data_IF_681247679563
#
_entry.id   IF_681247679563
#
_cell.length_a   1.000
_cell.length_b   1.000
_cell.length_c   1.000
_cell.angle_alpha   90.00
_cell.angle_beta   90.00
_cell.angle_gamma   90.00
#
_symmetry.space_group_name_H-M   'P 1'
#
loop_
_entity.id
_entity.type
_entity.pdbx_description
1 polymer ?
#
# COMPACT_ATOMS: atom_id res chain seq x y z
N UNK A 1 -12.48 -17.64 -14.70
CA UNK A 1 -12.35 -16.67 -14.25
C UNK A 1 -13.91 -16.51 -12.83
N UNK A 2 -12.63 -15.52 -12.44
CA UNK A 2 -13.70 -15.30 -10.80
C UNK A 2 -14.52 -14.53 -11.24
N UNK A 3 -15.90 -14.51 -11.09
CA UNK A 3 -16.65 -13.55 -11.34
C UNK A 3 -16.45 -12.30 -10.34
N UNK A 4 -16.25 -10.99 -10.28
CA UNK A 4 -16.05 -9.90 -9.79
C UNK A 4 -17.02 -9.08 -8.35
N UNK A 5 -18.10 -10.68 -8.35
CA UNK A 5 -18.97 -10.60 -6.99
C UNK A 5 -17.70 -11.52 -5.87
N UNK A 6 -16.54 -12.44 -6.11
CA UNK A 6 -15.77 -12.87 -5.35
C UNK A 6 -14.78 -12.17 -4.93
N UNK A 7 -14.39 -11.07 -5.23
CA UNK A 7 -13.22 -10.22 -4.76
C UNK A 7 -13.72 -9.54 -3.60
N UNK A 8 -13.04 -9.97 -2.33
CA UNK A 8 -13.23 -9.44 -1.15
C UNK A 8 -11.32 -8.68 -0.98
N UNK A 9 -12.04 -7.40 -0.73
CA UNK A 9 -10.91 -6.56 -0.67
C UNK A 9 -10.68 -6.35 1.44
N UNK A 10 -9.07 -5.92 1.65
CA UNK A 10 -9.36 -5.27 2.50
C UNK A 10 -7.94 -4.08 2.54
N UNK A 11 -9.20 -2.77 3.29
CA UNK A 11 -8.52 -1.95 3.13
C UNK A 11 -7.74 -1.76 4.63
N UNK A 12 -6.43 -1.51 4.34
CA UNK A 12 -5.82 -1.51 5.59
C UNK A 12 -5.32 0.10 5.80
N UNK A 13 -5.97 0.28 7.06
CA UNK A 13 -5.42 1.66 7.78
C UNK A 13 -4.66 2.35 8.56
N UNK A 14 -3.49 2.46 8.19
CA UNK A 14 -2.74 2.94 9.75
C UNK A 14 -2.76 4.32 9.92
N UNK A 15 -2.72 4.31 11.10
CA UNK A 15 -3.09 5.78 11.78
C UNK A 15 -2.35 5.90 13.52
N UNK A 16 -1.71 7.32 13.37
CA UNK A 16 -1.04 7.45 14.58
C UNK A 16 -1.55 8.91 14.84
N UNK A 17 -2.36 9.19 15.85
CA UNK A 17 -2.79 10.91 16.64
C UNK A 17 -3.41 10.99 14.97
N UNK A 18 -4.78 10.29 14.60
CA UNK A 18 -5.51 11.10 13.32
C UNK A 18 -6.74 11.58 13.89
N UNK A 19 -7.01 11.69 15.32
CA UNK A 19 -8.59 12.20 16.04
C UNK A 19 -8.83 13.45 14.95
N UNK A 20 -8.47 14.05 14.18
CA UNK A 20 -8.87 15.06 13.34
C UNK A 20 -9.34 14.48 11.86
N UNK A 21 -8.76 13.20 11.72
CA UNK A 21 -9.19 12.85 10.04
C UNK A 21 -9.59 11.57 10.04
N UNK A 22 -9.52 11.17 11.08
CA UNK A 22 -9.86 9.38 11.14
C UNK A 22 -11.30 9.00 10.91
N UNK A 23 -12.04 9.97 11.52
CA UNK A 23 -13.62 9.28 11.23
C UNK A 23 -13.79 9.89 9.60
N UNK A 24 -13.89 11.31 8.59
CA UNK A 24 -13.50 11.19 7.65
C UNK A 24 -12.63 9.99 6.40
N UNK A 25 -11.62 9.78 6.97
CA UNK A 25 -10.96 8.70 6.05
C UNK A 25 -11.87 7.15 6.29
N UNK A 26 -12.60 6.88 6.96
CA UNK A 26 -13.11 5.65 7.58
C UNK A 26 -14.36 5.80 6.60
N UNK A 27 -15.21 6.86 6.78
CA UNK A 27 -16.03 7.51 5.90
C UNK A 27 -16.33 7.32 4.15
N UNK A 28 -14.89 7.83 3.95
CA UNK A 28 -14.50 8.11 2.97
C UNK A 28 -14.67 6.65 2.52
N UNK A 29 -13.42 5.70 3.02
CA UNK A 29 -13.27 4.21 2.09
C UNK A 29 -14.56 3.42 2.44
N UNK A 30 -15.35 3.37 3.23
CA UNK A 30 -16.54 2.91 3.24
C UNK A 30 -18.04 2.99 1.96
N UNK A 31 -17.61 4.31 2.23
CA UNK A 31 -18.58 5.08 0.83
C UNK A 31 -18.30 4.73 -0.38
N UNK A 32 -16.31 4.46 -0.49
CA UNK A 32 -15.86 4.21 -2.14
C UNK A 32 -16.54 2.75 -2.23
N UNK A 33 -16.75 1.71 -0.82
CA UNK A 33 -16.59 0.11 -1.38
C UNK A 33 -18.86 0.34 -1.50
N UNK A 34 -19.20 0.89 -1.22
CA UNK A 34 -20.72 1.09 -1.62
C UNK A 34 -20.67 1.62 -2.85
N UNK A 35 -19.94 3.34 -3.23
CA UNK A 35 -19.97 3.15 -4.71
C UNK A 35 -19.87 2.68 -5.76
N UNK A 36 -18.60 1.58 -6.07
CA UNK A 36 -18.32 0.30 -6.39
C UNK A 36 -18.58 -0.76 -5.89
N UNK A 37 -19.33 -1.21 -5.47
CA UNK A 37 -20.48 -2.57 -4.92
C UNK A 37 -19.25 -3.48 -4.48
N UNK A 38 -18.55 -3.06 -3.64
CA UNK A 38 -16.95 -3.71 -2.90
C UNK A 38 -17.63 -4.66 -2.07
N UNK A 39 -17.66 -5.96 -2.06
CA UNK A 39 -17.45 -6.55 -0.59
C UNK A 39 -16.14 -6.28 -0.02
N UNK A 40 -15.97 -5.30 0.62
CA UNK A 40 -14.86 -5.14 1.40
C UNK A 40 -14.71 -4.67 3.11
N UNK A 41 -13.43 -5.15 3.21
CA UNK A 41 -13.99 -4.52 5.10
C UNK A 41 -12.27 -3.45 5.37
N UNK A 42 -12.54 -2.91 6.57
CA UNK A 42 -11.68 -1.91 6.63
C UNK A 42 -10.99 -2.23 8.16
N UNK A 43 -9.38 -2.82 7.99
CA UNK A 43 -8.85 -2.95 9.56
C UNK A 43 -7.92 -1.34 9.49
N UNK A 44 -8.29 -0.92 10.60
CA UNK A 44 -8.01 0.38 11.12
C UNK A 44 -6.46 -0.44 12.17
N UNK A 45 -5.50 0.70 11.67
CA UNK A 45 -4.33 -0.37 12.98
C UNK A 45 -3.90 0.81 13.82
N UNK A 46 -4.68 1.16 14.84
CA UNK A 46 -3.81 2.31 15.87
C UNK A 46 -2.86 1.79 16.49
N UNK A 47 -1.66 2.86 15.69
CA UNK A 47 -0.18 2.54 15.86
C UNK A 47 0.26 3.27 17.38
N UNK A 48 -0.19 3.04 18.36
CA UNK A 48 -0.55 3.58 19.66
C UNK A 48 -0.84 5.14 19.96
N UNK A 49 -1.56 5.28 19.69
CA UNK A 49 -1.88 6.68 19.46
C UNK A 49 -2.06 7.61 21.11
N UNK A 50 -1.56 8.61 21.08
CA UNK A 50 -2.13 8.99 22.74
C UNK A 50 -3.21 10.05 22.54
N UNK A 51 -3.74 10.40 21.49
CA UNK A 51 -5.07 11.09 21.44
C UNK A 51 -6.36 10.14 21.13
N UNK A 52 -7.73 11.02 20.75
CA UNK A 52 -8.80 9.96 20.76
C UNK A 52 -9.17 9.33 19.33
N UNK A 53 -8.09 9.15 18.68
CA UNK A 53 -7.72 8.04 17.45
C UNK A 53 -8.40 6.68 17.76
N UNK A 54 -8.00 6.52 18.86
CA UNK A 54 -8.81 4.71 19.23
C UNK A 54 -10.10 4.88 19.77
N UNK A 55 -10.63 5.70 20.17
CA UNK A 55 -12.01 6.19 20.99
C UNK A 55 -12.95 6.21 19.55
N UNK A 56 -12.69 7.08 19.07
CA UNK A 56 -13.33 7.24 17.42
C UNK A 56 -13.70 6.23 16.69
N UNK A 57 -12.20 5.13 16.48
CA UNK A 57 -12.24 4.41 15.67
C UNK A 57 -13.39 3.01 16.28
N UNK A 58 -13.12 2.64 17.40
CA UNK A 58 -14.13 1.97 18.98
C UNK A 58 -15.83 2.26 18.41
N UNK A 59 -15.67 3.32 18.29
CA UNK A 59 -17.32 4.58 18.27
C UNK A 59 -18.01 4.35 16.66
N UNK A 60 -16.85 3.76 15.79
CA UNK A 60 -17.08 3.40 14.14
C UNK A 60 -17.40 2.00 14.11
N UNK A 61 -16.91 1.23 14.87
CA UNK A 61 -16.87 0.18 14.57
C UNK A 61 -18.77 -0.26 15.35
N UNK A 62 -19.32 0.11 16.26
CA UNK A 62 -20.43 0.18 16.67
C UNK A 62 -21.32 0.56 15.95
N UNK A 63 -20.92 0.95 14.65
CA UNK A 63 -21.88 1.57 13.46
C UNK A 63 -21.68 1.12 12.16
N UNK A 64 -20.80 0.45 11.94
CA UNK A 64 -20.15 -0.48 10.50
C UNK A 64 -19.64 -2.15 11.01
N UNK A 65 -20.08 -3.39 10.99
CA UNK A 65 -19.16 -4.07 11.03
C UNK A 65 -17.99 -4.52 10.24
N UNK A 66 -18.38 -4.13 9.29
CA UNK A 66 -16.88 -3.94 8.30
C UNK A 66 -15.71 -3.81 9.08
N UNK A 67 -15.88 -2.74 9.96
CA UNK A 67 -14.71 -2.01 10.37
C UNK A 67 -13.95 -3.07 11.48
N UNK A 68 -12.69 -3.21 11.45
CA UNK A 68 -12.05 -3.60 12.50
C UNK A 68 -10.81 -2.79 12.92
N UNK A 69 -10.47 -3.08 14.47
CA UNK A 69 -9.48 -2.42 15.04
C UNK A 69 -8.17 -3.37 15.46
N UNK A 70 -7.16 -2.95 15.29
CA UNK A 70 -6.11 -3.57 15.94
C UNK A 70 -5.05 -2.53 16.65
N UNK A 71 -4.74 -2.71 17.45
CA UNK A 71 -3.87 -1.48 18.81
C UNK A 71 -2.68 -2.13 19.00
N UNK A 72 -1.42 -1.07 18.44
CA UNK A 72 -0.44 -1.63 19.25
C UNK A 72 -0.26 -0.99 20.70
N UNK A 73 0.50 -0.81 21.41
CA UNK A 73 1.06 -0.51 23.03
C UNK A 73 1.78 0.60 22.55
N UNK A 74 2.57 0.92 21.46
CA UNK A 74 3.74 1.83 21.06
C UNK A 74 3.74 1.82 19.54
N UNK A 75 4.42 2.87 18.97
CA UNK A 75 4.55 3.33 17.57
C UNK A 75 5.39 2.35 17.36
N UNK A 76 4.99 1.47 16.17
CA UNK A 76 6.22 0.75 15.58
C UNK A 76 6.72 0.70 14.13
N UNK A 77 5.63 1.46 13.50
CA UNK A 77 5.71 2.55 11.92
C UNK A 77 4.76 1.75 11.38
N UNK A 78 4.73 2.82 9.61
CA UNK A 78 3.69 2.45 9.02
C UNK A 78 3.84 1.08 7.84
N UNK A 79 5.06 0.80 8.40
CA UNK A 79 4.85 -0.62 7.16
C UNK A 79 4.80 -1.89 8.62
N UNK A 80 5.05 -1.76 9.79
CA UNK A 80 4.79 -2.71 10.68
C UNK A 80 2.85 -3.04 10.98
N UNK A 81 2.37 -1.57 10.78
CA UNK A 81 0.99 -1.40 10.96
C UNK A 81 0.30 -1.90 9.32
N UNK A 82 1.05 -1.75 8.07
CA UNK A 82 0.66 -2.46 7.40
C UNK A 82 0.96 -4.00 7.02
N UNK A 83 1.76 -4.66 7.67
CA UNK A 83 1.98 -5.62 7.63
C UNK A 83 1.10 -6.61 8.66
N UNK A 84 0.99 -5.99 10.23
CA UNK A 84 -0.34 -6.96 10.59
C UNK A 84 -1.56 -6.57 9.78
N UNK A 85 -1.99 -5.60 9.34
CA UNK A 85 -3.29 -5.86 7.78
C UNK A 85 -3.13 -6.76 7.33
N UNK A 86 -2.28 -6.73 6.71
CA UNK A 86 -1.92 -8.12 6.02
C UNK A 86 -2.17 -9.37 6.47
N UNK A 87 -1.29 -9.65 7.38
CA UNK A 87 -1.64 -10.98 8.42
C UNK A 87 -3.17 -11.07 8.71
N UNK A 88 -4.17 -10.33 8.75
CA UNK A 88 -5.44 -10.12 9.82
C UNK A 88 -6.66 -10.04 8.52
N UNK A 89 -6.02 -9.58 7.34
CA UNK A 89 -6.73 -9.27 6.23
C UNK A 89 -7.58 -10.77 5.89
N UNK A 90 -8.77 -10.89 5.58
CA UNK A 90 -9.83 -11.96 5.58
C UNK A 90 -9.87 -11.47 3.60
N UNK A 91 -9.59 -10.36 3.32
CA UNK A 91 -9.90 -10.65 1.33
C UNK A 91 -8.49 -10.83 1.12
N UNK A 92 -8.88 -11.46 -0.30
CA UNK A 92 -7.98 -12.03 -1.24
C UNK A 92 -7.02 -10.76 -1.68
N UNK A 93 -7.39 -9.67 -2.07
CA UNK A 93 -7.02 -8.38 -2.23
C UNK A 93 -6.68 -7.04 -0.94
N UNK A 94 -5.52 -6.56 -1.02
CA UNK A 94 -5.21 -5.63 -0.27
C UNK A 94 -4.87 -4.38 -0.75
N UNK A 95 -4.55 -3.64 0.05
CA UNK A 95 -4.47 -1.90 -0.25
C UNK A 95 -4.21 -1.31 1.18
N UNK A 96 -3.85 -0.19 1.02
CA UNK A 96 -3.36 0.91 2.31
C UNK A 96 -3.39 2.20 1.98
N UNK A 97 -5.02 2.61 3.25
CA UNK A 97 -5.45 3.82 2.69
C UNK A 97 -5.11 4.43 4.20
N UNK A 98 -4.23 5.41 4.58
CA UNK A 98 -4.18 5.82 5.68
C UNK A 98 -4.98 6.68 6.61
N UNK A 99 -5.32 6.59 7.67
CA UNK A 99 -5.87 7.44 8.57
C UNK A 99 -5.49 9.14 8.73
N UNK A 100 -4.89 9.49 7.74
CA UNK A 100 -5.02 11.10 7.37
C UNK A 100 -5.44 11.30 6.85
N UNK A 101 -6.56 10.59 5.87
CA UNK A 101 -7.46 11.05 4.72
C UNK A 101 -6.63 12.12 3.86
N UNK A 102 -5.34 12.08 3.54
CA UNK A 102 -4.82 12.75 2.08
C UNK A 102 -5.04 11.70 1.12
N UNK A 103 -5.04 10.65 1.03
CA UNK A 103 -5.57 9.53 -0.09
C UNK A 103 -7.40 9.62 0.11
N UNK A 104 -7.84 9.90 -1.55
CA UNK A 104 -8.68 9.67 -1.35
C UNK A 104 -9.28 7.77 -1.64
N UNK A 105 -10.12 7.20 -1.16
CA UNK A 105 -10.04 5.83 -1.46
C UNK A 105 -10.78 5.41 -2.71
N UNK A 106 -11.68 6.43 -3.15
CA UNK A 106 -12.41 6.53 -4.59
C UNK A 106 -11.42 6.01 -5.64
N UNK A 107 -10.46 7.48 -5.71
CA UNK A 107 -9.67 7.46 -6.64
C UNK A 107 -8.45 6.03 -6.76
N UNK A 108 -8.16 5.47 -6.09
CA UNK A 108 -7.95 3.79 -5.63
C UNK A 108 -8.67 2.51 -6.33
N UNK A 109 -9.83 2.95 -5.59
CA UNK A 109 -10.74 1.33 -5.66
C UNK A 109 -11.26 1.44 -7.17
N UNK A 110 -11.21 2.41 -7.63
CA UNK A 110 -11.92 2.01 -9.19
C UNK A 110 -11.43 1.48 -9.97
N UNK A 111 -9.87 1.62 -9.49
CA UNK A 111 -9.25 0.51 -10.59
C UNK A 111 -8.90 -1.00 -10.05
N UNK A 112 -9.91 -1.04 -9.23
CA UNK A 112 -9.82 -2.61 -8.65
C UNK A 112 -9.95 -3.99 -9.46
N UNK A 113 -10.89 -3.59 -10.51
CA UNK A 113 -11.25 -4.38 -12.03
C UNK A 113 -9.73 -4.91 -12.62
N UNK A 114 -8.39 -4.08 -12.14
CA UNK A 114 -7.90 -4.36 -12.93
C UNK A 114 -7.04 -5.90 -12.60
N UNK A 115 -7.43 -5.91 -11.30
CA UNK A 115 -6.97 -6.88 -10.31
C UNK A 115 -7.45 -8.10 -11.60
N UNK A 116 -8.14 -8.32 -12.33
CA UNK A 116 -8.32 -9.13 -13.03
C UNK A 116 -7.16 -9.69 -14.12
N UNK A 117 -6.85 -8.74 -14.01
CA UNK A 117 -5.23 -8.67 -15.83
C UNK A 117 -4.57 -8.65 -14.83
N UNK A 118 -4.00 -8.42 -13.84
CA UNK A 118 -2.60 -7.73 -13.43
C UNK A 118 -2.97 -8.65 -11.49
N UNK A 119 -1.76 -8.99 -11.14
CA UNK A 119 -1.35 -8.87 -9.81
C UNK A 119 -1.05 -8.01 -8.72
N UNK A 120 -1.08 -6.82 -9.72
CA UNK A 120 -0.13 -5.36 -8.68
C UNK A 120 -1.02 -4.57 -9.68
N UNK A 121 -1.93 -3.59 -9.00
CA UNK A 121 -1.80 -1.81 -9.28
C UNK A 121 -1.55 -1.18 -9.03
N UNK A 122 -0.48 -0.08 -9.17
CA UNK A 122 -0.44 0.95 -8.61
C UNK A 122 -0.57 2.51 -9.25
N UNK A 123 -1.52 2.98 -8.23
CA UNK A 123 -0.97 4.51 -8.35
C UNK A 123 -0.44 5.60 -8.95
N UNK A 124 -0.24 5.98 -9.76
CA UNK A 124 0.56 7.41 -9.80
C UNK A 124 0.03 8.75 -9.75
N UNK A 125 0.63 9.76 -9.00
CA UNK A 125 0.48 10.85 -8.80
C UNK A 125 0.13 11.70 -9.85
N UNK A 126 -0.46 12.08 -11.29
CA UNK A 126 -0.67 12.52 -12.36
C UNK A 126 -0.78 14.17 -12.03
N UNK A 127 -1.01 14.76 -11.21
CA UNK A 127 -1.59 16.19 -10.97
C UNK A 127 -0.37 16.75 -9.93
N UNK A 128 1.11 17.03 -10.65
CA UNK A 128 1.88 17.26 -9.64
C UNK A 128 1.89 18.30 -9.61
N UNK A 129 1.11 19.53 -10.15
CA UNK A 129 0.94 20.82 -9.25
C UNK A 129 0.36 21.23 -8.06
N UNK A 130 -0.21 20.38 -7.89
CA UNK A 130 -0.47 20.37 -6.06
C UNK A 130 0.20 19.94 -4.94
N UNK A 131 1.60 20.22 -5.29
CA UNK A 131 3.11 19.90 -4.95
C UNK A 131 3.93 20.65 -5.04
N UNK A 132 4.89 21.01 -4.02
CA UNK A 132 6.01 22.37 -4.08
C UNK A 132 6.94 21.27 -5.24
N UNK A 133 7.04 22.28 -5.82
CA UNK A 133 8.81 22.26 -7.34
C UNK A 133 9.77 21.50 -6.41
N UNK A 134 10.53 21.75 -4.63
CA UNK A 134 11.21 21.20 -4.40
C UNK A 134 10.85 18.94 -3.93
N UNK A 135 9.41 18.98 -3.78
CA UNK A 135 9.13 17.69 -2.96
C UNK A 135 8.96 16.57 -4.38
N UNK A 136 8.65 17.72 -5.62
CA UNK A 136 8.55 16.94 -6.89
C UNK A 136 9.95 16.85 -7.68
N UNK A 137 10.74 17.48 -7.01
CA UNK A 137 12.29 17.55 -7.41
C UNK A 137 13.05 16.44 -6.61
N UNK A 138 12.87 16.38 -5.42
CA UNK A 138 12.95 15.27 -4.38
C UNK A 138 12.21 13.74 -4.75
N UNK A 139 10.79 13.90 -5.32
CA UNK A 139 9.97 12.82 -5.85
C UNK A 139 11.05 12.13 -7.49
N UNK A 140 11.23 12.96 -8.32
CA UNK A 140 11.96 12.80 -9.48
C UNK A 140 13.76 12.04 -8.98
N UNK A 141 13.89 12.88 -8.50
CA UNK A 141 15.81 12.19 -7.76
C UNK A 141 15.23 10.81 -6.97
N UNK A 142 14.58 10.55 -6.29
CA UNK A 142 13.95 9.30 -5.55
C UNK A 142 13.82 8.38 -6.64
N UNK A 143 12.71 8.58 -7.49
CA UNK A 143 12.70 7.69 -8.40
C UNK A 143 13.50 7.14 -9.68
N UNK A 144 14.77 8.37 -10.14
CA UNK A 144 15.65 8.13 -10.61
C UNK A 144 16.48 6.98 -10.21
N UNK A 145 16.85 7.39 -9.32
CA UNK A 145 17.96 6.41 -8.61
C UNK A 145 16.92 5.16 -8.34
N UNK A 146 15.91 4.57 -7.63
CA UNK A 146 14.96 3.51 -7.52
C UNK A 146 15.08 2.72 -9.06
N UNK A 147 14.21 3.64 -10.16
CA UNK A 147 14.55 2.85 -11.38
C UNK A 147 15.87 2.18 -12.01
N UNK A 148 16.87 3.70 -12.10
CA UNK A 148 18.03 3.23 -12.46
C UNK A 148 18.89 1.77 -11.68
N UNK A 149 18.93 1.68 -10.34
CA UNK A 149 19.12 1.11 -9.53
C UNK A 149 18.88 -1.00 -9.71
N UNK A 150 17.11 -0.45 -9.87
CA UNK A 150 16.83 -1.66 -9.97
C UNK A 150 16.31 -2.27 -11.28
N UNK A 151 16.67 -1.57 -12.44
CA UNK A 151 16.34 -1.52 -14.17
C UNK A 151 14.83 -1.98 -13.97
N UNK A 152 13.55 -0.68 -13.66
CA UNK A 152 12.66 -1.02 -13.36
C UNK A 152 12.35 0.48 -13.96
N UNK A 153 10.74 0.26 -14.13
CA UNK A 153 10.48 1.99 -15.13
C UNK A 153 9.13 2.26 -14.12
N UNK A 154 8.95 2.51 -12.96
CA UNK A 154 8.02 3.13 -12.23
C UNK A 154 7.28 4.80 -12.21
N UNK A 155 6.68 5.15 -12.42
CA UNK A 155 6.18 6.63 -12.27
C UNK A 155 6.11 6.80 -10.91
N UNK A 156 5.56 5.63 -9.89
CA UNK A 156 5.79 6.57 -8.48
C UNK A 156 5.90 4.72 -7.89
N UNK A 157 6.24 4.79 -6.21
CA UNK A 157 6.69 3.72 -5.65
C UNK A 157 5.90 3.61 -4.32
N UNK A 158 5.32 5.08 -3.47
CA UNK A 158 4.96 5.00 -2.22
C UNK A 158 3.55 5.42 -2.36
N UNK A 159 2.82 4.80 -3.33
CA UNK A 159 1.49 4.97 -3.29
C UNK A 159 0.21 3.96 -3.11
N UNK A 160 -0.90 4.70 -3.09
CA UNK A 160 -2.16 3.27 -2.19
C UNK A 160 -2.11 2.17 -3.31
N UNK A 161 -1.08 1.41 -3.46
CA UNK A 161 -0.96 0.20 -3.99
C UNK A 161 -2.25 -0.77 -3.77
N UNK A 162 -2.78 -1.90 -5.04
CA UNK A 162 -3.53 -2.54 -4.72
C UNK A 162 -2.71 -3.87 -5.02
N UNK A 163 -2.61 -4.72 -4.35
CA UNK A 163 -1.93 -6.19 -4.13
C UNK A 163 -3.22 -7.33 -4.30
N UNK A 164 -2.88 -8.31 -4.69
CA UNK A 164 -3.67 -9.80 -4.18
C UNK A 164 -2.35 -10.41 -3.30
N UNK A 165 -3.15 -10.33 -2.36
CA UNK A 165 -2.61 -10.69 -1.17
C UNK A 165 -1.67 -11.66 -0.80
N UNK A 166 -2.52 -12.68 -1.48
CA UNK A 166 -1.14 -13.72 -1.57
C UNK A 166 0.25 -13.91 -1.93
N UNK A 167 0.42 -12.67 -2.55
CA UNK A 167 1.87 -12.33 -3.23
C UNK A 167 2.71 -11.99 -2.41
N UNK A 168 2.04 -11.30 -1.53
CA UNK A 168 2.89 -10.52 -0.07
C UNK A 168 3.38 -11.71 0.68
N UNK A 169 2.38 -12.74 0.48
CA UNK A 169 2.66 -13.53 1.68
C UNK A 169 4.45 -14.36 1.21
N UNK A 170 4.16 -14.56 0.57
CA UNK A 170 5.61 -15.23 -0.12
C UNK A 170 7.10 -14.32 0.13
N UNK A 171 6.85 -13.19 0.47
CA UNK A 171 7.62 -12.13 0.58
C UNK A 171 8.57 -12.79 1.69
N UNK A 172 9.89 -12.87 2.15
CA UNK A 172 10.81 -13.32 3.17
C UNK A 172 10.71 -12.55 4.05
N UNK A 173 11.11 -11.22 3.68
CA UNK A 173 11.40 -9.53 4.36
C UNK A 173 10.89 -8.97 4.44
N UNK A 174 10.06 -8.26 5.66
CA UNK A 174 9.09 -7.49 5.49
C UNK A 174 9.73 -6.36 6.18
N UNK A 175 9.83 -4.99 5.07
CA UNK A 175 10.21 -3.63 5.83
C UNK A 175 9.36 -3.10 6.28
N UNK A 176 9.63 -2.68 7.90
CA UNK A 176 8.96 -1.97 9.17
C UNK A 176 8.79 -0.18 8.40
N UNK A 177 9.72 0.66 8.17
CA UNK A 177 9.97 1.87 7.99
C UNK A 177 9.34 2.36 6.68
N UNK A 178 9.70 3.64 6.14
CA UNK A 178 9.13 4.30 5.07
C UNK A 178 9.33 3.89 3.81
N UNK A 179 10.87 2.77 3.96
CA UNK A 179 11.14 2.45 2.49
C UNK A 179 9.81 1.15 2.25
N UNK A 180 9.52 0.50 3.35
CA UNK A 180 8.63 -0.85 3.06
C UNK A 180 7.67 -0.84 1.42
N UNK A 181 6.92 0.47 1.16
CA UNK A 181 6.34 0.09 0.34
C UNK A 181 6.92 -0.01 -1.38
N UNK A 182 8.41 0.86 -1.42
CA UNK A 182 9.49 0.58 -2.11
C UNK A 182 9.98 -1.30 -2.58
N UNK A 183 10.35 -1.26 -1.12
CA UNK A 183 10.73 -2.66 -1.31
C UNK A 183 9.85 -3.92 -1.28
N UNK A 184 8.67 -3.53 -1.14
CA UNK A 184 7.78 -4.91 -1.30
C UNK A 184 7.53 -4.86 -3.07
N UNK A 185 7.02 -3.67 -3.74
CA UNK A 185 7.25 -3.72 -5.35
C UNK A 185 8.16 -3.90 -5.61
N UNK A 186 9.36 -3.43 -5.45
CA UNK A 186 10.65 -3.95 -6.66
C UNK A 186 10.54 -5.66 -5.86
N UNK A 187 10.41 -5.81 -4.85
CA UNK A 187 10.95 -7.61 -4.80
C UNK A 187 9.32 -8.25 -5.36
N UNK A 188 8.64 -7.52 -5.48
CA UNK A 188 7.09 -8.37 -6.28
C UNK A 188 7.49 -8.45 -7.81
N UNK A 189 7.73 -6.99 -8.30
CA UNK A 189 8.29 -7.03 -9.77
C UNK A 189 9.25 -7.38 -9.99
N UNK A 190 10.21 -7.86 -9.23
CA UNK A 190 11.51 -8.49 -9.92
C UNK A 190 11.56 -9.77 -9.78
N UNK A 191 10.23 -10.70 -9.08
CA UNK A 191 9.79 -12.14 -9.30
C UNK A 191 9.28 -12.24 -10.28
N UNK A 192 8.71 -11.16 -11.44
CA UNK A 192 7.76 -11.27 -12.49
C UNK A 192 6.54 -11.34 -12.10
N UNK A 193 5.59 -10.73 -10.91
CA UNK A 193 4.94 -10.53 -10.98
C UNK A 193 4.10 -9.54 -11.49
N UNK A 194 2.83 -9.70 -12.63
CA UNK A 194 2.47 -8.92 -13.70
C UNK A 194 1.54 -7.59 -12.71
N UNK A 195 2.37 -6.06 -13.22
CA UNK A 195 1.53 -4.88 -12.75
C UNK A 195 1.20 -4.49 -14.01
N UNK A 196 0.29 -3.04 -13.33
CA UNK A 196 -0.53 -1.98 -14.23
C UNK A 196 0.06 -0.85 -13.38
N UNK A 197 0.56 0.41 -14.42
CA UNK A 197 0.48 1.53 -13.42
C UNK A 197 -1.15 2.48 -13.76
N UNK A 198 -1.48 3.11 -12.87
CA UNK A 198 -2.64 4.15 -13.49
C UNK A 198 -2.82 5.63 -12.65
N UNK A 199 -3.43 6.42 -13.38
CA UNK A 199 -3.41 7.72 -12.93
C UNK A 199 -4.71 7.77 -11.71
N UNK A 200 -4.13 8.68 -11.00
CA UNK A 200 -4.23 8.73 -9.50
C UNK A 200 -4.34 10.37 -8.95
N UNK A 201 -5.17 11.21 -8.95
CA UNK A 201 -5.68 12.51 -8.58
C UNK A 201 -5.19 12.68 -7.11
N UNK A 202 -3.90 13.34 -6.64
CA UNK A 202 -3.90 14.01 -5.52
C UNK A 202 -4.79 15.23 -4.90
N UNK A 203 -5.66 14.98 -3.69
CA UNK A 203 -6.42 15.98 -3.26
C UNK A 203 -5.38 17.18 -2.95
N UNK A 204 -6.26 18.22 -2.58
CA UNK A 204 -5.34 19.55 -2.04
C UNK A 204 -5.14 18.97 -0.71
N UNK A 205 -3.84 19.40 0.11
CA UNK A 205 -4.19 19.31 1.77
C UNK A 205 -4.54 20.48 2.62
N UNK A 206 -5.23 20.22 2.97
CA UNK A 206 -5.97 21.18 3.70
C UNK A 206 -5.44 21.39 4.83
N UNK A 207 -4.93 20.73 5.58
CA UNK A 207 -3.66 21.00 6.61
C UNK A 207 -2.75 19.96 7.29
N UNK A 208 -1.56 20.37 8.24
CA UNK A 208 -0.72 18.90 8.48
C UNK A 208 0.87 19.46 7.93
N UNK A 209 1.89 19.06 9.00
CA UNK A 209 2.73 18.54 8.24
C UNK A 209 3.50 17.32 7.86
N UNK A 210 4.09 17.20 6.99
CA UNK A 210 4.65 16.09 6.22
C UNK A 210 5.62 15.27 7.09
N UNK A 211 5.45 14.54 7.99
CA UNK A 211 5.91 13.18 9.20
C UNK A 211 7.42 12.88 8.04
N UNK A 212 7.20 12.65 6.98
CA UNK A 212 8.13 11.67 6.08
C UNK A 212 9.52 12.33 6.09
N UNK A 213 9.44 13.44 6.03
CA UNK A 213 10.86 14.55 5.74
C UNK A 213 11.50 14.62 7.12
N UNK A 214 11.62 13.40 7.98
CA UNK A 214 12.40 13.99 9.31
C UNK A 214 13.92 13.11 9.12
N UNK A 215 15.05 13.66 9.66
CA UNK A 215 16.34 12.82 9.27
C UNK A 215 16.52 11.69 9.83
N UNK A 216 15.73 11.00 10.93
CA UNK A 216 15.89 9.71 11.00
C UNK A 216 14.56 8.90 10.22
N UNK A 217 14.10 9.71 9.51
CA UNK A 217 13.26 8.50 8.53
C UNK A 217 14.14 8.63 7.18
N UNK A 218 15.25 9.52 6.71
CA UNK A 218 16.21 9.09 5.93
C UNK A 218 17.13 8.34 6.11
N UNK A 219 17.75 8.33 7.20
CA UNK A 219 18.32 7.13 7.55
C UNK A 219 17.70 5.56 7.23
N UNK A 220 16.74 5.36 7.64
CA UNK A 220 15.76 3.99 7.68
C UNK A 220 16.10 3.62 6.32
N UNK A 221 15.29 4.87 5.21
CA UNK A 221 15.25 5.03 3.98
C UNK A 221 17.06 4.51 3.16
N UNK A 222 17.80 4.99 3.73
CA UNK A 222 18.93 4.74 2.97
C UNK A 222 19.49 3.29 3.35
N UNK A 223 19.15 2.80 4.66
CA UNK A 223 18.98 1.63 5.43
C UNK A 223 19.00 0.29 4.63
N UNK A 224 17.33 0.87 4.31
CA UNK A 224 16.25 -0.04 3.38
C UNK A 224 16.89 -0.84 2.32
N UNK A 225 17.38 1.14 0.91
CA UNK A 225 17.85 1.04 -0.09
C UNK A 225 18.87 0.23 -0.41
N UNK A 226 20.02 0.03 0.62
CA UNK A 226 21.16 -0.55 0.17
C UNK A 226 21.11 -2.06 0.80
N UNK A 227 20.03 -2.66 1.86
CA UNK A 227 19.56 -4.00 1.65
C UNK A 227 18.66 -4.69 1.13
N UNK A 228 18.02 -3.66 0.64
CA UNK A 228 17.27 -4.17 -0.95
C UNK A 228 18.35 -4.86 -1.63
N UNK A 229 19.59 -3.22 -2.19
CA UNK A 229 20.44 -3.65 -2.99
C UNK A 229 21.43 -4.91 -2.68
N UNK A 230 21.64 -5.18 -1.37
CA UNK A 230 21.95 -6.53 -1.08
C UNK A 230 21.27 -7.68 -1.62
N UNK A 231 20.09 -7.46 -1.06
CA UNK A 231 19.09 -9.14 -1.52
C UNK A 231 18.92 -9.32 -2.75
N UNK A 232 18.89 -8.48 -3.35
CA UNK A 232 18.92 -8.08 -5.04
C UNK A 232 19.75 -9.14 -5.67
N UNK A 233 21.15 -8.15 -5.72
CA UNK A 233 22.37 -8.65 -6.56
C UNK A 233 23.27 -9.25 -5.85
N UNK A 234 23.17 -9.48 -4.84
CA UNK A 234 24.66 -9.91 -4.02
C UNK A 234 25.08 -11.28 -3.10
N UNK A 235 22.93 -11.10 -2.66
CA UNK A 235 22.10 -12.53 -1.87
C UNK A 235 22.26 -13.32 -3.15
N UNK A 236 21.83 -14.82 -2.79
CA UNK A 236 21.36 -16.07 -3.85
C UNK A 236 20.25 -15.61 -4.56
N UNK A 237 20.25 -14.24 -4.81
CA UNK A 237 19.46 -13.63 -6.01
C UNK A 237 17.56 -13.45 -5.81
N UNK A 238 17.30 -12.70 -5.93
CA UNK A 238 15.43 -12.86 -6.22
C UNK A 238 15.92 -13.92 -7.61
N UNK A 239 16.01 -14.76 -7.77
CA UNK A 239 15.30 -15.61 -8.78
C UNK A 239 14.37 -15.38 -9.09
N UNK A 240 13.95 -14.88 -10.68
CA UNK A 240 12.92 -14.81 -11.37
C UNK A 240 12.33 -16.66 -11.03
N UNK A 241 11.42 -16.52 -9.98
CA UNK A 241 10.76 -17.67 -9.85
C UNK A 241 10.15 -18.45 -10.68
N UNK A 242 10.35 -19.52 -11.05
CA UNK A 242 9.15 -20.46 -12.31
C UNK A 242 7.89 -21.18 -11.51
N UNK A 243 7.86 -20.81 -9.47
CA UNK A 243 6.71 -21.40 -9.26
C UNK A 243 6.51 -19.80 -8.50
N UNK A 244 5.18 -19.36 -9.33
CA UNK A 244 4.24 -18.36 -9.07
C UNK A 244 3.64 -19.25 -8.19
N UNK A 245 2.81 -18.02 -7.41
CA UNK A 245 1.52 -18.60 -6.35
C UNK A 245 0.57 -18.77 -7.40
N UNK A 246 -0.23 -19.94 -6.95
CA UNK A 246 -1.40 -20.36 -7.64
C UNK A 246 -2.27 -19.94 -8.27
N UNK A 247 -2.62 -18.90 -7.38
CA UNK A 247 -3.82 -18.13 -7.26
C UNK A 247 -3.36 -16.67 -7.70
N UNK A 248 -1.88 -16.75 -8.24
CA UNK A 248 -1.75 -15.15 -9.09
C UNK A 248 -2.24 -15.77 -10.89
N UNK A 249 -2.45 -14.12 -11.25
CA UNK A 249 -2.52 -14.07 -12.82
C UNK A 249 -1.40 -14.82 -13.66
N UNK A 250 0.05 -13.99 -13.02
CA UNK A 250 0.98 -14.24 -13.59
C UNK A 250 0.95 -16.15 -13.78
N UNK A 251 0.89 -16.74 -12.65
CA UNK A 251 0.82 -18.72 -12.45
C UNK A 251 -0.07 -18.62 -13.73
N UNK A 252 -1.26 -18.36 -14.09
CA UNK A 252 -2.58 -18.45 -14.44
C UNK A 252 -2.16 -18.60 -16.33
N UNK A 253 -1.20 -17.24 -16.47
CA UNK A 253 -0.68 -17.08 -17.89
C UNK A 253 0.09 -17.65 -18.18
N UNK A 254 1.47 -18.06 -17.13
CA UNK A 254 2.47 -19.06 -17.81
C UNK A 254 2.40 -20.19 -17.97
N UNK A 255 1.23 -20.93 -17.19
CA UNK A 255 0.50 -22.50 -17.47
C UNK A 255 0.11 -22.26 -18.83
N UNK A 256 -0.33 -20.90 -19.32
CA UNK A 256 -1.36 -21.43 -20.30
C UNK A 256 -0.56 -20.92 -22.00
N UNK A 257 1.21 -20.44 -21.49
CA UNK A 257 2.06 -20.39 -22.53
C UNK A 257 2.86 -21.33 -22.52
N UNK A 258 2.43 -22.66 -21.95
CA UNK A 258 3.53 -24.05 -22.02
C UNK A 258 2.56 -24.75 -22.21
#
# INVERSE_FOLDING_TARGET
MTKSSDILVTAIMPALNEEKNIEAAINNTLKSFKDFDIKGELIVINDGSTDKTRYLVEDAIKKDSRIRLINHDRPQGIGASFWDGVDNARGNMVTMLPGDNENDPWETLRYLKLLEHVDIVIPFVFNKEVRSLFRNALSFIYRFIINTTFVVNFNYTNGTVLYRKSILKELNYRSVGFFFQTDMLIRTVKRGYLFAEVPYRLALRNSGVSKAVSFPSFVRVVKGYIRLVKDIYFSKGIKIKKDFVKDSLTARRHNEIE
#
